data_IF_986586156084
#
_entry.id   IF_986586156084
#
_cell.length_a   1.000
_cell.length_b   1.000
_cell.length_c   1.000
_cell.angle_alpha   90.00
_cell.angle_beta   90.00
_cell.angle_gamma   90.00
#
_symmetry.space_group_name_H-M   'P 1'
#
loop_
_entity.id
_entity.type
_entity.pdbx_description
1 polymer ?
#
# COMPACT_ATOMS: atom_id res chain seq x y z
N UNK A 1 12.48 -16.92 -5.21
CA UNK A 1 12.04 -17.53 -4.08
C UNK A 1 10.23 -17.41 -4.38
N UNK A 2 9.58 -18.54 -3.35
CA UNK A 2 8.16 -18.52 -4.23
C UNK A 2 7.03 -17.17 -3.06
N UNK A 3 6.26 -16.61 -4.27
CA UNK A 3 5.44 -15.60 -3.74
C UNK A 3 4.39 -16.34 -2.26
N UNK A 4 4.36 -15.51 -1.25
CA UNK A 4 3.71 -16.36 -0.28
C UNK A 4 1.56 -16.30 -1.01
N UNK A 5 1.23 -17.15 -0.04
CA UNK A 5 -0.13 -17.29 -1.04
C UNK A 5 -1.38 -16.57 -0.65
N UNK A 6 -1.05 -14.94 0.34
CA UNK A 6 -1.72 -14.73 0.84
C UNK A 6 -1.13 -12.87 0.10
N UNK A 7 -2.18 -12.49 -0.70
CA UNK A 7 -2.02 -10.55 -1.09
C UNK A 7 -1.92 -10.86 -2.88
N UNK A 8 -2.03 -10.11 -3.41
CA UNK A 8 -1.83 -9.82 -4.78
C UNK A 8 -1.46 -8.88 -5.35
N UNK A 9 -0.40 -9.18 -6.47
CA UNK A 9 -0.06 -7.78 -7.29
C UNK A 9 -0.40 -6.90 -7.68
N UNK A 10 -0.75 -5.44 -7.45
CA UNK A 10 -1.80 -4.44 -7.91
C UNK A 10 -2.80 -4.51 -6.82
N UNK A 11 -2.85 -5.40 -6.11
CA UNK A 11 -3.63 -4.83 -4.79
C UNK A 11 -3.96 -3.95 -3.81
N UNK A 12 -5.24 -3.65 -3.79
CA UNK A 12 -5.38 -2.33 -2.51
C UNK A 12 -5.40 -2.86 -1.25
N UNK A 13 -4.39 -2.32 -0.58
CA UNK A 13 -3.97 -2.36 0.92
C UNK A 13 -4.27 -1.43 1.76
N UNK A 14 -4.64 -1.62 3.03
CA UNK A 14 -4.89 -0.45 4.10
C UNK A 14 -3.42 -0.92 4.89
N UNK A 15 -2.75 0.20 4.85
CA UNK A 15 -1.79 0.05 5.70
C UNK A 15 -2.35 0.09 7.68
N UNK A 16 -1.41 -1.00 8.17
CA UNK A 16 -2.00 -1.16 9.53
C UNK A 16 -0.73 -1.05 10.15
N UNK A 17 -1.20 -0.87 11.28
CA UNK A 17 0.08 -1.42 12.46
C UNK A 17 0.21 -2.90 13.35
N UNK A 18 1.69 -3.32 12.85
CA UNK A 18 1.33 -4.85 13.50
C UNK A 18 1.58 -4.64 15.48
N UNK A 19 1.33 -3.76 15.59
CA UNK A 19 0.62 -3.73 17.38
C UNK A 19 2.03 -3.55 17.98
N UNK A 20 3.50 -2.54 17.61
CA UNK A 20 4.24 -2.28 18.16
C UNK A 20 4.93 -0.90 17.99
N UNK A 21 4.75 -0.45 16.69
CA UNK A 21 5.64 0.64 17.15
C UNK A 21 5.36 2.16 16.94
N UNK A 22 6.22 2.76 17.90
CA UNK A 22 6.09 3.84 18.63
C UNK A 22 6.68 5.06 17.48
N UNK A 23 7.23 4.66 16.89
CA UNK A 23 7.82 5.45 15.65
C UNK A 23 7.15 6.29 15.04
N UNK A 24 7.25 7.81 15.42
CA UNK A 24 6.33 8.70 14.75
C UNK A 24 5.97 8.92 13.24
N UNK A 25 6.92 8.17 12.91
CA UNK A 25 7.22 8.00 11.14
C UNK A 25 6.28 6.68 10.35
N UNK A 26 6.63 5.95 11.27
CA UNK A 26 5.45 5.23 10.78
C UNK A 26 3.73 5.45 10.84
N UNK A 27 3.62 6.62 12.03
CA UNK A 27 2.29 6.88 12.53
C UNK A 27 1.69 7.51 10.92
N UNK A 28 2.80 8.69 10.56
CA UNK A 28 2.01 9.39 9.08
C UNK A 28 1.35 8.63 8.04
N UNK A 29 2.05 6.96 7.77
CA UNK A 29 0.96 6.58 7.03
C UNK A 29 -0.13 5.49 7.51
N UNK A 30 -0.06 5.09 8.85
CA UNK A 30 -1.17 4.75 9.22
C UNK A 30 -2.33 4.71 9.08
N UNK A 31 -3.34 3.81 8.19
CA UNK A 31 -4.42 3.85 7.91
C UNK A 31 -4.28 4.92 6.18
N UNK A 32 -3.06 4.81 5.48
CA UNK A 32 -2.90 5.31 4.18
C UNK A 32 -3.66 4.13 3.50
N UNK A 33 -3.96 4.16 2.07
CA UNK A 33 -4.58 3.54 1.50
C UNK A 33 -3.31 3.27 -0.19
N UNK A 34 -3.06 2.17 0.17
CA UNK A 34 -1.93 1.80 -0.94
C UNK A 34 -2.24 0.51 -1.73
N UNK A 35 -1.54 0.15 -2.97
CA UNK A 35 -1.30 -0.33 -3.94
C UNK A 35 0.24 -1.47 -3.31
N UNK A 36 -0.47 -2.93 -3.03
CA UNK A 36 0.59 -3.58 -3.06
C UNK A 36 1.17 -4.46 -4.51
N UNK A 37 2.61 -4.65 -3.91
CA UNK A 37 3.80 -4.94 -5.02
C UNK A 37 4.42 -6.34 -4.88
N UNK A 38 4.96 -7.29 -5.66
CA UNK A 38 5.71 -8.61 -5.37
C UNK A 38 6.83 -7.81 -5.59
N UNK A 39 7.92 -7.76 -4.87
CA UNK A 39 9.70 -7.54 -5.40
C UNK A 39 10.42 -9.43 -5.29
N UNK A 40 9.69 -9.70 -6.47
CA UNK A 40 10.36 -11.39 -6.93
C UNK A 40 12.07 -11.21 -6.63
N UNK A 41 12.75 -10.11 -6.57
CA UNK A 41 14.50 -10.20 -6.69
C UNK A 41 14.22 -10.38 -4.94
N UNK A 42 13.87 -9.63 -4.46
CA UNK A 42 13.61 -9.49 -2.79
C UNK A 42 13.09 -10.90 -2.02
N UNK A 43 12.33 -11.27 -2.78
CA UNK A 43 10.68 -12.20 -2.09
C UNK A 43 10.52 -11.58 -1.19
N UNK A 44 10.40 -10.05 -1.11
CA UNK A 44 9.26 -9.34 -0.27
C UNK A 44 8.39 -8.98 -0.90
N UNK A 45 7.38 -8.09 -0.24
CA UNK A 45 6.08 -7.81 -0.52
C UNK A 45 6.56 -5.99 -0.19
N UNK A 46 5.83 -5.02 -1.33
CA UNK A 46 6.38 -3.41 -0.58
C UNK A 46 5.02 -2.91 -0.86
N UNK A 47 4.54 -1.76 -0.62
CA UNK A 47 3.25 -0.71 -1.18
C UNK A 47 3.70 0.08 -1.50
N UNK A 48 2.96 0.99 -2.31
CA UNK A 48 3.11 2.35 -2.62
C UNK A 48 1.75 3.01 -2.30
N UNK A 49 2.05 4.26 -1.54
CA UNK A 49 0.98 4.97 -1.13
C UNK A 49 0.47 5.81 -2.02
N UNK A 50 -1.27 5.87 -2.33
CA UNK A 50 -2.02 6.31 -3.40
C UNK A 50 -1.85 7.82 -3.11
N UNK A 51 -1.37 8.41 -4.00
CA UNK A 51 -1.33 10.32 -4.25
C UNK A 51 -0.35 10.77 -3.97
N UNK A 52 0.46 10.10 -3.21
CA UNK A 52 2.16 10.01 -2.59
C UNK A 52 2.93 9.55 -3.68
N UNK A 53 2.66 8.46 -3.76
CA UNK A 53 4.03 7.49 -4.71
C UNK A 53 5.09 7.19 -3.56
N UNK A 54 4.83 7.75 -2.53
CA UNK A 54 6.16 6.57 -1.21
C UNK A 54 6.22 5.49 -1.59
N UNK A 55 7.12 4.92 -1.69
CA UNK A 55 7.24 3.07 -1.41
C UNK A 55 7.37 2.89 0.13
N UNK A 56 7.11 2.28 0.58
CA UNK A 56 6.90 1.71 2.06
C UNK A 56 6.97 -0.12 1.93
N UNK A 57 8.65 -0.78 2.59
CA UNK A 57 8.51 -1.59 2.97
C UNK A 57 7.80 -2.68 4.45
N UNK A 58 7.04 -3.80 3.98
CA UNK A 58 6.62 -4.24 5.28
C UNK A 58 8.19 -4.52 6.34
N UNK A 59 7.89 -3.31 6.94
CA UNK A 59 9.34 -3.97 8.01
C UNK A 59 8.16 -4.96 9.51
N UNK A 60 9.18 -4.62 10.85
CA UNK A 60 8.71 -5.43 11.90
C UNK A 60 7.42 -4.53 12.33
N UNK A 61 7.11 -3.20 11.86
CA UNK A 61 6.47 -2.18 12.28
C UNK A 61 5.22 -1.98 11.78
N UNK A 62 4.94 -2.23 10.40
CA UNK A 62 3.67 -1.91 9.67
C UNK A 62 3.66 -3.43 8.88
N UNK A 63 1.87 -3.28 8.84
CA UNK A 63 1.51 -4.75 8.22
C UNK A 63 0.52 -4.23 6.72
N UNK A 64 -0.11 -4.64 6.01
CA UNK A 64 -1.12 -4.44 4.99
C UNK A 64 -2.10 -5.42 4.94
N UNK A 65 -3.22 -4.88 5.52
CA UNK A 65 -4.66 -5.18 5.51
C UNK A 65 -5.56 -4.98 4.53
N UNK A 66 -5.71 -6.56 3.46
CA UNK A 66 -6.51 -6.43 2.68
C UNK A 66 -8.15 -5.30 2.44
N UNK A 67 -8.11 -4.76 3.58
CA UNK A 67 -9.50 -4.41 4.05
C UNK A 67 -9.92 -3.06 3.39
N UNK A 68 -9.66 -2.32 2.18
CA UNK A 68 -10.53 -1.77 1.23
C UNK A 68 -11.15 -2.63 0.63
N UNK A 69 -12.43 -1.61 0.50
CA UNK A 69 -13.81 -2.36 -0.28
C UNK A 69 -13.56 -1.76 -1.49
N UNK A 70 -14.23 -2.40 -2.58
CA UNK A 70 -14.05 -2.19 -4.18
C UNK A 70 -15.04 -0.64 -4.49
N UNK A 71 -15.64 0.03 -3.39
CA UNK A 71 -16.03 0.76 -3.59
C UNK A 71 -15.32 1.96 -3.41
N UNK A 72 -14.50 1.97 -2.13
CA UNK A 72 -13.21 3.00 -1.92
C UNK A 72 -12.18 2.87 -2.97
N UNK A 73 -11.91 1.46 -3.45
CA UNK A 73 -10.92 1.90 -4.12
C UNK A 73 -11.55 2.34 -5.94
N UNK A 74 -12.52 2.71 -6.06
CA UNK A 74 -13.09 2.81 -7.20
C UNK A 74 -12.81 4.10 -7.17
N UNK A 75 -13.49 5.00 -6.02
CA UNK A 75 -13.41 6.57 -5.70
C UNK A 75 -12.34 6.71 -5.10
N UNK A 76 -11.07 6.05 -5.06
CA UNK A 76 -9.79 6.83 -5.07
C UNK A 76 -9.25 6.73 -6.33
N UNK A 77 -9.33 5.45 -7.31
CA UNK A 77 -8.65 5.65 -8.69
C UNK A 77 -9.72 6.46 -9.50
N UNK A 78 -10.23 6.78 -9.14
CA UNK A 78 -11.48 7.91 -9.81
C UNK A 78 -10.76 8.84 -9.89
N UNK A 79 -10.25 9.41 -8.14
CA UNK A 79 -9.30 10.61 -7.77
C UNK A 79 -8.28 10.81 -8.21
N UNK A 80 -7.55 9.26 -8.55
CA UNK A 80 -5.84 9.13 -9.27
C UNK A 80 -6.03 10.11 -10.32
N UNK A 81 -7.00 9.63 -11.21
CA UNK A 81 -7.23 9.88 -12.57
C UNK A 81 -7.32 11.17 -12.58
N UNK A 82 -8.13 11.55 -12.25
CA UNK A 82 -8.40 13.61 -11.88
C UNK A 82 -7.05 14.35 -11.75
N UNK A 83 -6.35 13.73 -10.55
CA UNK A 83 -5.35 14.55 -9.98
C UNK A 83 -3.86 14.09 -11.20
N UNK A 84 -3.95 13.43 -11.71
CA UNK A 84 -3.17 12.97 -12.74
C UNK A 84 -3.18 14.51 -14.30
N UNK A 85 -2.34 15.51 -14.16
CA UNK A 85 -2.47 16.64 -15.14
C UNK A 85 -2.23 16.00 -16.62
N UNK A 86 -2.83 15.83 -17.61
CA UNK A 86 -2.60 15.36 -19.16
C UNK A 86 -1.00 15.81 -19.21
N UNK A 87 -0.31 14.84 -19.32
CA UNK A 87 1.29 15.19 -20.10
C UNK A 87 1.21 15.39 -21.26
N UNK A 88 0.83 16.80 -21.68
CA UNK A 88 1.39 17.53 -22.83
C UNK A 88 2.69 17.18 -23.62
#
# INVERSE_FOLDING_TARGET
MSRPPYGRDGQWVRIVSTGGSTDPEDAVDLGAVAVAHWFGAEGAWFVTVAGSGTGIHPGECLDFAPEITEVEATELRSWLGRSTPPSS
#
